data_IF_180616184635
#
_entry.id   IF_180616184635
#
_cell.length_a   1.000
_cell.length_b   1.000
_cell.length_c   1.000
_cell.angle_alpha   90.00
_cell.angle_beta   90.00
_cell.angle_gamma   90.00
#
_symmetry.space_group_name_H-M   'P 1'
#
loop_
_entity.id
_entity.type
_entity.pdbx_description
1 polymer ?
#
# COMPACT_ATOMS: atom_id res chain seq x y z
N UNK A 1 -13.55 -54.57 32.07
CA UNK A 1 -12.66 -53.51 31.60
C UNK A 1 -13.28 -52.58 30.88
N UNK A 2 -13.29 -51.44 31.24
CA UNK A 2 -13.49 -50.25 30.48
C UNK A 2 -12.63 -49.86 29.40
N UNK A 3 -13.21 -49.83 27.88
CA UNK A 3 -12.49 -49.83 27.15
C UNK A 3 -12.31 -47.90 26.90
N UNK A 4 -11.22 -47.67 26.31
CA UNK A 4 -10.36 -46.34 26.54
C UNK A 4 -11.08 -45.46 25.36
N UNK A 5 -12.39 -44.98 25.72
CA UNK A 5 -12.71 -43.64 24.79
C UNK A 5 -11.64 -42.93 24.66
N UNK A 6 -11.10 -42.86 23.26
CA UNK A 6 -10.33 -41.80 22.65
C UNK A 6 -11.33 -40.93 22.75
N UNK A 7 -10.92 -39.59 22.71
CA UNK A 7 -11.50 -38.16 22.66
C UNK A 7 -11.50 -38.46 21.16
N UNK A 8 -12.72 -38.02 20.86
CA UNK A 8 -13.16 -37.47 19.48
C UNK A 8 -12.31 -35.73 19.70
N UNK A 9 -12.14 -34.99 18.66
CA UNK A 9 -11.63 -33.85 18.53
C UNK A 9 -10.46 -33.32 18.67
N UNK A 10 -9.79 -33.97 17.60
CA UNK A 10 -8.27 -32.72 17.44
C UNK A 10 -8.76 -32.05 17.01
N UNK A 11 -8.47 -31.30 17.98
CA UNK A 11 -8.97 -29.51 17.57
C UNK A 11 -7.55 -28.63 16.45
N UNK A 12 -8.28 -29.31 15.31
CA UNK A 12 -6.84 -28.58 14.47
C UNK A 12 -6.42 -27.07 15.04
N UNK A 13 -5.69 -26.88 16.01
CA UNK A 13 -4.90 -25.27 16.18
C UNK A 13 -4.58 -25.24 14.80
N UNK A 14 -4.95 -25.16 13.75
CA UNK A 14 -4.24 -24.58 12.42
C UNK A 14 -4.37 -23.15 12.85
N UNK A 15 -3.46 -22.34 12.79
CA UNK A 15 -3.41 -21.03 12.87
C UNK A 15 -4.21 -20.32 12.40
N UNK A 16 -5.05 -19.16 12.36
CA UNK A 16 -6.07 -18.43 11.22
C UNK A 16 -5.31 -17.75 10.92
N UNK A 17 -5.25 -17.33 9.77
CA UNK A 17 -5.33 -16.00 9.31
C UNK A 17 -6.39 -15.34 8.47
N UNK A 18 -6.67 -13.87 9.05
CA UNK A 18 -7.31 -12.81 8.36
C UNK A 18 -7.09 -12.69 6.85
N UNK A 19 -8.11 -12.74 5.68
CA UNK A 19 -8.30 -12.60 4.52
C UNK A 19 -9.18 -11.13 3.99
N UNK A 20 -8.63 -10.78 3.14
CA UNK A 20 -9.96 -9.07 3.15
C UNK A 20 -10.64 -9.35 2.00
N UNK A 21 -11.53 -9.07 1.53
CA UNK A 21 -12.21 -8.66 0.62
C UNK A 21 -12.75 -7.14 -0.27
N UNK A 22 -11.99 -6.24 0.61
CA UNK A 22 -12.16 -5.00 0.20
C UNK A 22 -11.28 -4.68 -1.53
N UNK A 23 -10.27 -5.33 -1.82
CA UNK A 23 -9.88 -5.59 -3.05
C UNK A 23 -11.07 -5.87 -4.10
N UNK A 24 -12.16 -6.42 -3.51
CA UNK A 24 -13.47 -6.87 -4.58
C UNK A 24 -13.77 -5.79 -5.02
N UNK A 25 -14.34 -5.26 -3.23
CA UNK A 25 -15.36 -4.23 -3.01
C UNK A 25 -15.21 -3.22 -3.97
N UNK A 26 -13.77 -3.06 -4.37
CA UNK A 26 -13.41 -1.56 -4.48
C UNK A 26 -14.17 -1.20 -6.28
N UNK A 27 -14.10 -2.22 -7.06
CA UNK A 27 -14.64 -2.90 -8.37
C UNK A 27 -15.55 -1.54 -8.83
N UNK A 28 -15.89 -0.25 -8.59
CA UNK A 28 -16.88 0.81 -9.06
C UNK A 28 -16.86 1.55 -7.73
N UNK A 29 -16.00 1.51 -6.69
CA UNK A 29 -16.35 2.93 -5.70
C UNK A 29 -14.90 3.51 -5.76
N UNK A 30 -13.62 2.68 -6.27
CA UNK A 30 -12.38 3.66 -6.39
C UNK A 30 -11.68 3.07 -7.77
N UNK A 31 -10.96 3.93 -8.64
CA UNK A 31 -11.04 3.86 -9.79
C UNK A 31 -8.88 3.24 -9.68
N UNK A 32 -8.87 3.65 -8.74
CA UNK A 32 -6.78 2.98 -8.29
C UNK A 32 -6.88 2.58 -6.55
N UNK A 33 -6.13 1.52 -6.95
CA UNK A 33 -5.33 1.00 -5.59
C UNK A 33 -4.76 2.28 -5.01
N UNK A 34 -4.03 3.15 -5.56
CA UNK A 34 -3.64 4.92 -4.72
C UNK A 34 -4.97 5.22 -4.56
N UNK A 35 -6.23 5.43 -4.94
CA UNK A 35 -7.02 6.37 -4.33
C UNK A 35 -7.54 5.34 -3.09
N UNK A 36 -7.79 4.20 -3.22
CA UNK A 36 -8.10 3.20 -2.02
C UNK A 36 -7.59 3.90 -0.91
N UNK A 37 -6.11 3.29 -1.31
CA UNK A 37 -5.15 3.86 -0.19
C UNK A 37 -5.40 5.24 0.55
N UNK A 38 -5.51 6.23 -0.14
CA UNK A 38 -5.90 7.56 -0.02
C UNK A 38 -7.09 7.52 1.14
N UNK A 39 -8.47 6.96 0.52
CA UNK A 39 -9.49 6.59 1.57
C UNK A 39 -9.39 5.59 2.77
N UNK A 40 -8.25 5.02 2.62
CA UNK A 40 -8.19 4.10 3.50
C UNK A 40 -7.23 5.46 4.56
N UNK A 41 -6.33 6.01 3.77
CA UNK A 41 -5.12 6.79 5.23
C UNK A 41 -4.44 5.67 5.34
N UNK A 42 -3.59 4.94 4.82
CA UNK A 42 -2.46 3.94 4.64
C UNK A 42 -1.63 4.38 3.49
N UNK A 43 -0.86 3.87 3.65
CA UNK A 43 0.42 3.97 2.55
C UNK A 43 0.06 3.10 1.30
N UNK A 44 0.14 3.29 0.27
CA UNK A 44 -0.30 3.07 -0.84
C UNK A 44 0.83 1.21 -1.07
N UNK A 45 1.52 1.51 -0.19
CA UNK A 45 2.82 0.26 -0.07
C UNK A 45 2.24 -0.78 0.27
N UNK A 46 1.57 -0.38 1.78
CA UNK A 46 0.95 -1.36 2.42
C UNK A 46 -0.41 -1.85 1.58
N UNK A 47 -1.05 -0.88 1.19
CA UNK A 47 -2.05 -2.07 0.57
C UNK A 47 -1.55 -2.90 -1.04
N UNK A 48 -0.37 -2.87 -1.93
CA UNK A 48 0.25 -3.77 -2.35
C UNK A 48 0.81 -5.07 -1.59
N UNK A 49 1.39 -5.09 -0.70
CA UNK A 49 1.86 -5.46 0.64
C UNK A 49 0.76 -6.99 0.84
N UNK A 50 -0.40 -6.31 1.28
CA UNK A 50 -1.59 -7.10 1.77
C UNK A 50 -1.89 -7.85 0.55
N UNK A 51 -2.23 -6.82 -0.71
CA UNK A 51 -2.71 -7.38 -1.58
C UNK A 51 -1.83 -8.93 -2.25
N UNK A 52 -0.77 -8.87 -2.33
CA UNK A 52 0.36 -9.76 -2.49
C UNK A 52 0.41 -10.74 -1.73
N UNK A 53 -0.27 -10.59 -0.23
CA UNK A 53 -0.45 -12.07 0.91
C UNK A 53 1.14 -11.44 1.60
N UNK A 54 2.18 -10.49 1.17
CA UNK A 54 3.48 -10.17 1.75
C UNK A 54 3.25 -9.44 3.63
N UNK A 55 2.24 -8.85 3.27
CA UNK A 55 2.12 -8.22 5.08
C UNK A 55 0.49 -8.98 5.68
N UNK A 56 0.51 -9.11 6.73
CA UNK A 56 -0.46 -8.73 7.62
C UNK A 56 -1.57 -7.83 7.69
N UNK A 57 -2.49 -8.35 7.63
CA UNK A 57 -4.15 -7.14 7.89
C UNK A 57 -3.82 -6.90 9.22
N UNK A 58 -3.34 -5.77 9.50
CA UNK A 58 -3.37 -4.94 10.57
C UNK A 58 -4.18 -4.55 10.96
N UNK A 59 -4.20 -3.29 12.55
CA UNK A 59 -5.48 -2.94 13.02
C UNK A 59 -5.22 -1.28 11.91
N UNK A 60 -4.37 -0.77 11.63
CA UNK A 60 -4.39 0.06 10.52
C UNK A 60 -5.34 -0.06 8.95
N UNK A 61 -4.90 -1.49 8.70
CA UNK A 61 -5.48 -1.64 7.44
C UNK A 61 -7.48 -1.84 7.70
N UNK A 62 -7.26 -1.96 9.45
CA UNK A 62 -8.99 -2.75 9.30
C UNK A 62 -9.66 -1.47 9.39
N UNK A 63 -8.82 -0.66 10.38
CA UNK A 63 -9.62 1.13 10.86
C UNK A 63 -9.73 1.39 9.72
N UNK A 64 -9.02 1.15 8.43
CA UNK A 64 -8.63 2.67 6.75
C UNK A 64 -9.83 1.84 6.29
N UNK A 65 -10.13 0.22 6.04
CA UNK A 65 -11.26 -0.32 5.12
C UNK A 65 -12.73 0.11 5.72
N UNK A 66 -12.35 0.06 7.24
CA UNK A 66 -14.00 0.53 8.31
C UNK A 66 -14.65 2.18 7.08
N UNK A 67 -13.13 2.92 7.40
CA UNK A 67 -13.41 3.94 7.26
C UNK A 67 -13.85 4.13 5.62
N UNK A 68 -13.29 3.66 4.57
CA UNK A 68 -13.38 4.05 3.44
C UNK A 68 -14.38 3.33 2.90
N UNK A 69 -15.36 2.36 4.03
CA UNK A 69 -16.42 1.36 3.40
C UNK A 69 -17.66 1.42 4.34
N UNK A 70 -18.05 2.90 4.91
CA UNK A 70 -19.13 3.04 5.88
C UNK A 70 -20.27 2.27 5.82
N UNK A 71 -20.43 2.22 4.46
CA UNK A 71 -21.69 1.06 4.12
C UNK A 71 -21.50 -0.41 3.98
N UNK A 72 -20.35 -0.99 4.76
CA UNK A 72 -20.08 -2.49 4.49
C UNK A 72 -19.92 -2.91 6.26
N UNK A 73 -20.47 -3.86 6.69
CA UNK A 73 -19.99 -4.25 7.83
C UNK A 73 -18.69 -5.25 7.84
N UNK A 74 -17.71 -5.27 9.02
CA UNK A 74 -16.75 -4.92 9.20
C UNK A 74 -16.50 -7.10 8.44
N UNK A 75 -17.49 -8.14 8.82
CA UNK A 75 -17.25 -8.77 8.62
C UNK A 75 -17.60 -9.55 7.08
N UNK A 76 -18.33 -8.35 5.83
CA UNK A 76 -18.33 -8.13 4.50
C UNK A 76 -17.08 -8.00 4.26
N UNK A 77 -15.82 -7.21 4.82
CA UNK A 77 -14.47 -6.38 4.51
C UNK A 77 -13.87 -8.00 4.75
N UNK A 78 -13.58 -8.29 5.63
CA UNK A 78 -13.20 -9.31 6.45
C UNK A 78 -13.29 -10.80 6.39
N UNK A 79 -12.56 -11.87 6.59
CA UNK A 79 -12.99 -13.33 6.35
C UNK A 79 -11.54 -14.06 7.29
N UNK A 80 -11.93 -14.78 8.12
CA UNK A 80 -10.84 -15.92 8.89
C UNK A 80 -10.80 -16.69 7.75
N UNK A 81 -9.13 -17.60 7.51
CA UNK A 81 -8.84 -18.69 6.76
C UNK A 81 -8.49 -18.92 7.65
N UNK A 82 -8.34 -21.22 7.70
CA UNK A 82 -7.32 -21.73 7.89
C UNK A 82 -5.76 -21.44 7.31
N UNK A 83 -4.83 -21.40 8.06
CA UNK A 83 -4.22 -21.58 7.82
C UNK A 83 -3.11 -22.80 6.84
N UNK A 84 -3.13 -23.09 6.34
CA UNK A 84 -2.27 -24.09 4.90
C UNK A 84 -0.86 -24.47 5.34
N UNK A 85 -0.15 -23.27 6.07
CA UNK A 85 1.88 -23.35 5.72
C UNK A 85 2.38 -24.04 6.54
N UNK A 86 1.93 -25.03 7.51
CA UNK A 86 2.21 -26.52 7.59
C UNK A 86 2.91 -27.47 6.67
N UNK A 87 3.21 -26.98 5.97
CA UNK A 87 3.77 -28.32 4.55
C UNK A 87 4.59 -27.73 4.16
N UNK A 88 6.07 -26.75 4.31
CA UNK A 88 6.99 -26.68 3.54
C UNK A 88 7.76 -26.54 4.24
N UNK A 89 8.21 -27.67 4.81
CA UNK A 89 9.67 -27.76 6.01
C UNK A 89 10.51 -28.55 5.12
N UNK A 90 11.53 -27.64 5.03
CA UNK A 90 13.45 -28.34 4.87
C UNK A 90 13.37 -29.04 3.44
N UNK A 91 13.77 -28.68 2.18
CA UNK A 91 15.31 -29.14 1.69
C UNK A 91 15.51 -28.04 0.61
N UNK A 92 16.51 -27.30 0.42
CA UNK A 92 17.48 -27.15 -0.46
C UNK A 92 18.48 -26.02 -0.07
N UNK A 93 19.03 -25.70 1.21
CA UNK A 93 20.58 -24.95 0.93
C UNK A 93 21.30 -25.69 -0.48
N UNK A 94 22.00 -24.88 -0.96
CA UNK A 94 23.44 -24.60 -1.59
C UNK A 94 22.86 -23.77 -3.07
N UNK A 95 23.45 -22.60 -2.94
CA UNK A 95 24.04 -22.20 -3.84
C UNK A 95 24.09 -20.27 -3.83
N UNK A 96 25.57 -20.06 -3.90
CA UNK A 96 26.39 -19.01 -3.36
C UNK A 96 26.37 -18.27 -4.73
N UNK A 97 26.57 -17.10 -3.98
CA UNK A 97 27.09 -15.77 -5.59
C UNK A 97 26.06 -15.31 -6.16
N UNK A 98 26.14 -14.23 -6.43
CA UNK A 98 26.20 -13.19 -7.41
C UNK A 98 24.57 -12.67 -8.03
N UNK A 99 24.52 -11.59 -7.67
CA UNK A 99 24.53 -10.47 -9.02
C UNK A 99 24.07 -9.20 -8.50
N UNK A 100 24.19 -8.23 -8.53
CA UNK A 100 24.03 -6.52 -8.46
C UNK A 100 23.06 -6.16 -9.04
N UNK A 101 21.68 -6.13 -8.93
CA UNK A 101 20.74 -5.62 -9.58
C UNK A 101 20.58 -3.77 -8.98
N UNK A 102 20.91 -2.80 -9.18
CA UNK A 102 20.81 -1.61 -9.18
C UNK A 102 19.19 -1.59 -8.93
N UNK A 103 18.67 -1.47 -7.89
CA UNK A 103 17.45 -0.70 -7.98
C UNK A 103 17.82 0.94 -7.99
N UNK A 104 17.27 1.74 -9.10
CA UNK A 104 17.36 3.39 -8.71
C UNK A 104 16.59 3.35 -7.46
N UNK A 105 17.66 4.22 -6.06
CA UNK A 105 17.17 5.27 -5.32
C UNK A 105 16.19 6.13 -5.67
N UNK A 106 14.98 6.55 -5.04
CA UNK A 106 14.61 7.80 -5.43
C UNK A 106 15.08 8.74 -4.38
N UNK A 107 15.64 9.91 -4.82
CA UNK A 107 15.95 10.86 -3.80
C UNK A 107 15.31 11.79 -3.41
N UNK A 108 14.79 10.86 -1.92
CA UNK A 108 14.26 11.62 -1.27
C UNK A 108 15.84 12.45 0.10
N UNK A 109 16.45 13.24 -0.35
CA UNK A 109 17.24 13.47 0.50
C UNK A 109 18.01 15.14 -0.53
N UNK A 110 17.31 16.06 -0.48
CA UNK A 110 17.73 17.41 -0.81
C UNK A 110 16.66 18.38 -0.43
N UNK A 111 16.93 18.54 0.75
CA UNK A 111 15.70 19.66 1.63
C UNK A 111 16.70 21.10 1.42
N UNK A 112 17.71 21.19 0.65
CA UNK A 112 18.05 23.01 0.76
C UNK A 112 18.84 22.98 -0.55
N UNK A 113 17.21 23.26 -1.68
CA UNK A 113 18.03 23.92 -3.20
C UNK A 113 16.82 24.67 -3.93
N UNK A 114 15.67 24.51 -3.20
CA UNK A 114 14.60 25.26 -3.88
C UNK A 114 14.64 26.80 -3.64
N UNK A 115 15.66 27.29 -3.63
CA UNK A 115 15.49 29.24 -3.35
C UNK A 115 15.67 30.13 -4.45
N UNK A 116 15.59 29.59 -5.82
CA UNK A 116 16.40 30.51 -6.77
C UNK A 116 16.11 30.49 -8.18
N UNK A 117 14.78 29.60 -8.59
CA UNK A 117 14.21 29.70 -9.97
C UNK A 117 12.82 29.24 -10.26
N UNK A 118 12.23 29.40 -10.03
CA UNK A 118 10.15 29.52 -10.44
C UNK A 118 9.48 30.42 -9.95
N UNK A 119 9.93 31.84 -9.60
CA UNK A 119 8.88 32.43 -9.00
C UNK A 119 9.21 33.51 -9.82
N UNK A 120 9.71 33.99 -11.36
CA UNK A 120 10.01 34.86 -11.56
C UNK A 120 8.66 35.09 -13.22
N UNK A 121 7.29 35.02 -13.13
CA UNK A 121 6.02 35.70 -13.98
C UNK A 121 5.78 36.20 -12.78
N UNK A 122 6.35 37.52 -13.24
CA UNK A 122 5.52 38.87 -12.77
C UNK A 122 3.91 39.13 -12.91
N UNK A 123 2.39 38.90 -12.78
CA UNK A 123 1.61 39.37 -13.69
C UNK A 123 1.49 40.70 -13.28
N UNK A 124 1.48 41.55 -14.28
CA UNK A 124 1.00 42.93 -14.36
C UNK A 124 1.82 44.11 -14.49
N UNK A 125 2.54 44.84 -15.18
CA UNK A 125 1.93 46.07 -15.73
C UNK A 125 2.41 47.31 -14.91
N UNK A 126 3.83 47.80 -15.48
CA UNK A 126 3.59 49.07 -15.62
C UNK A 126 5.28 49.82 -16.40
N UNK A 127 5.19 50.30 -18.31
CA UNK A 127 5.45 51.68 -18.05
C UNK A 127 6.44 51.74 -19.12
N UNK A 128 7.54 50.99 -19.35
CA UNK A 128 8.67 51.44 -19.69
C UNK A 128 9.06 51.03 -21.23
N UNK A 129 7.61 51.05 -22.31
CA UNK A 129 7.65 50.05 -23.69
C UNK A 129 7.20 51.60 -24.42
N UNK A 130 6.98 52.77 -23.62
CA UNK A 130 6.86 53.71 -25.13
C UNK A 130 7.76 54.52 -25.11
N UNK A 131 9.59 54.73 -25.16
CA UNK A 131 10.38 55.57 -24.96
C UNK A 131 10.83 55.05 -26.00
N UNK A 132 11.20 53.56 -26.50
CA UNK A 132 12.16 52.46 -27.10
C UNK A 132 11.70 52.75 -28.70
N UNK A 133 10.40 52.81 -29.53
CA UNK A 133 10.20 53.28 -30.69
C UNK A 133 10.53 54.58 -31.69
N UNK A 134 11.46 55.67 -30.99
CA UNK A 134 11.50 57.16 -31.50
C UNK A 134 13.02 57.38 -31.92
N UNK A 135 13.35 56.35 -31.91
CA UNK A 135 14.81 56.14 -32.50
C UNK A 135 15.87 55.39 -33.43
N UNK A 136 15.14 54.53 -34.24
CA UNK A 136 15.64 54.58 -35.69
C UNK A 136 14.14 54.61 -36.44
N UNK A 137 14.19 55.55 -37.45
CA UNK A 137 13.30 56.04 -38.09
C UNK A 137 12.96 57.48 -38.11
#
# INVERSE_FOLDING_TARGET
MPGRALPEEIEVLGAMKLKTRVFELCNGKYESLKELARAMGISVTQVYRVRQGKSDIGEKFIIGAVKAFPDKKLDDLFYVVPDESEMTDSRSDLGAKGNLISTPQPPEARRDEIVRNALSTPPEARRDEIVKLRKAG
#
